data_IF_408603011203
#
_entry.id   IF_408603011203
#
_cell.length_a   1.000
_cell.length_b   1.000
_cell.length_c   1.000
_cell.angle_alpha   90.00
_cell.angle_beta   90.00
_cell.angle_gamma   90.00
#
_symmetry.space_group_name_H-M   'P 1'
#
loop_
_entity.id
_entity.type
_entity.pdbx_description
1 polymer ?
#
# COMPACT_ATOMS: atom_id res chain seq x y z
N UNK A 1 -5.65 -15.30 8.19
CA UNK A 1 -4.36 -14.26 7.48
C UNK A 1 -3.17 -15.02 6.70
N UNK A 2 -2.66 -15.11 5.52
CA UNK A 2 -1.25 -15.62 5.43
C UNK A 2 -0.08 -14.36 5.21
N UNK A 3 1.00 -15.32 4.65
CA UNK A 3 2.17 -14.28 4.63
C UNK A 3 2.45 -14.22 3.21
N UNK A 4 3.21 -13.10 2.63
CA UNK A 4 2.65 -12.96 1.19
C UNK A 4 4.08 -11.98 1.04
N UNK A 5 4.21 -11.47 -0.01
CA UNK A 5 4.91 -10.02 -0.27
C UNK A 5 4.50 -9.08 -1.09
N UNK A 6 4.51 -7.78 -1.09
CA UNK A 6 4.00 -6.52 -2.00
C UNK A 6 5.20 -5.97 -2.31
N UNK A 7 4.94 -4.77 -3.43
CA UNK A 7 5.97 -4.09 -3.62
C UNK A 7 5.94 -2.99 -3.68
N UNK A 8 6.06 -1.67 -2.51
CA UNK A 8 5.67 -0.34 -2.50
C UNK A 8 6.46 0.52 -3.75
N UNK A 9 5.56 0.90 -4.18
CA UNK A 9 5.97 2.13 -5.37
C UNK A 9 6.13 3.18 -4.77
N UNK A 10 7.68 3.47 -5.51
CA UNK A 10 7.54 5.24 -5.09
C UNK A 10 7.85 5.47 -6.45
N UNK A 11 8.09 7.32 -6.60
CA UNK A 11 8.33 7.77 -7.23
C UNK A 11 10.28 8.56 -7.25
N UNK A 12 11.06 8.09 -8.06
CA UNK A 12 12.26 8.32 -7.99
C UNK A 12 12.19 10.05 -8.53
N UNK A 13 12.59 11.41 -7.79
CA UNK A 13 12.37 12.44 -8.69
C UNK A 13 13.55 12.98 -9.18
N UNK A 14 14.52 11.75 -8.94
CA UNK A 14 16.21 12.36 -8.98
C UNK A 14 16.37 11.70 -10.85
N UNK A 15 15.19 10.74 -11.29
CA UNK A 15 15.53 9.71 -12.38
C UNK A 15 13.94 10.51 -13.55
N UNK A 16 14.72 10.89 -14.30
CA UNK A 16 13.43 11.15 -15.27
C UNK A 16 13.09 10.57 -16.61
N UNK A 17 12.08 10.05 -16.95
CA UNK A 17 12.03 9.31 -17.98
C UNK A 17 12.01 10.02 -19.52
N UNK A 18 11.59 9.49 -20.13
CA UNK A 18 11.87 10.33 -22.16
C UNK A 18 10.81 11.40 -21.44
N UNK A 19 9.91 11.50 -20.84
CA UNK A 19 8.83 12.33 -21.47
C UNK A 19 8.61 13.54 -19.80
N UNK A 20 9.93 13.33 -19.11
CA UNK A 20 9.58 14.30 -17.88
C UNK A 20 9.23 13.53 -16.65
N UNK A 21 8.35 12.12 -16.73
CA UNK A 21 7.86 11.79 -15.88
C UNK A 21 8.68 11.26 -15.12
N UNK A 22 8.57 11.24 -13.58
CA UNK A 22 9.91 10.38 -12.39
C UNK A 22 9.54 9.12 -13.12
N UNK A 23 10.35 8.71 -12.81
CA UNK A 23 10.39 6.91 -12.88
C UNK A 23 10.18 6.23 -11.95
N UNK A 24 9.47 4.83 -11.72
CA UNK A 24 8.94 4.67 -10.39
C UNK A 24 9.86 3.60 -10.28
N UNK A 25 9.72 3.16 -8.79
CA UNK A 25 10.79 2.66 -7.60
C UNK A 25 10.33 1.47 -7.18
N UNK A 26 10.34 0.23 -7.25
CA UNK A 26 9.43 -0.83 -6.46
C UNK A 26 10.76 -1.35 -5.65
N UNK A 27 10.16 -1.32 -4.53
CA UNK A 27 10.66 -2.18 -3.48
C UNK A 27 9.95 -3.72 -2.38
N UNK A 28 10.42 -4.65 -2.69
CA UNK A 28 9.90 -5.82 -2.03
C UNK A 28 9.89 -5.80 -0.61
N UNK A 29 8.93 -5.84 -0.21
CA UNK A 29 8.60 -5.93 1.52
C UNK A 29 7.56 -7.51 2.01
N UNK A 30 7.90 -8.09 3.07
CA UNK A 30 6.97 -9.09 3.23
C UNK A 30 5.98 -8.67 4.14
N UNK A 31 5.03 -9.12 4.09
CA UNK A 31 3.36 -8.76 4.96
C UNK A 31 2.55 -9.54 5.54
N UNK A 32 1.79 -9.43 6.47
CA UNK A 32 0.71 -10.76 6.28
C UNK A 32 -0.66 -10.50 5.78
N UNK A 33 -1.21 -10.78 5.24
CA UNK A 33 -2.78 -10.08 4.45
C UNK A 33 -3.60 -10.75 5.10
N UNK A 34 -4.63 -9.86 5.51
CA UNK A 34 -5.74 -10.08 5.95
C UNK A 34 -6.74 -8.95 5.65
N UNK A 35 -7.96 -9.43 5.56
CA UNK A 35 -9.25 -9.00 4.89
C UNK A 35 -9.52 -7.29 5.76
N UNK A 36 -9.80 -6.38 5.06
CA UNK A 36 -10.83 -5.15 5.79
C UNK A 36 -11.72 -5.43 6.52
N UNK A 37 -11.30 -5.33 8.23
CA UNK A 37 -12.73 -5.10 8.59
C UNK A 37 -13.89 -4.48 8.86
N UNK A 38 -14.69 -4.99 9.39
CA UNK A 38 -15.86 -3.84 9.38
C UNK A 38 -15.50 -2.29 9.85
N UNK A 39 -14.57 -1.81 10.79
CA UNK A 39 -14.21 -0.48 10.84
C UNK A 39 -13.42 0.03 10.02
N UNK A 40 -12.77 -0.65 9.30
CA UNK A 40 -11.96 -0.11 8.18
C UNK A 40 -13.08 0.11 7.47
N UNK A 41 -13.88 -0.37 6.83
CA UNK A 41 -14.41 -0.14 6.12
C UNK A 41 -15.34 1.22 6.45
N UNK A 42 -16.58 1.36 7.35
CA UNK A 42 -17.39 2.62 7.69
C UNK A 42 -16.50 3.86 7.65
N UNK A 43 -15.14 3.38 8.35
CA UNK A 43 -14.30 5.17 8.13
C UNK A 43 -14.13 4.93 6.80
N UNK A 44 -13.59 4.27 5.44
CA UNK A 44 -13.07 4.62 4.39
C UNK A 44 -14.52 4.79 3.61
N UNK A 45 -15.34 4.31 3.92
CA UNK A 45 -16.72 4.52 3.11
C UNK A 45 -17.09 6.32 3.15
N UNK A 46 -16.93 7.00 4.73
CA UNK A 46 -16.88 8.05 4.57
C UNK A 46 -16.43 8.90 3.75
N UNK A 47 -15.37 8.59 3.21
CA UNK A 47 -14.47 9.07 2.29
C UNK A 47 -14.67 8.56 0.97
N UNK A 48 -15.55 8.19 0.16
CA UNK A 48 -15.90 7.62 -1.06
C UNK A 48 -14.55 6.80 -1.54
N UNK A 49 -14.07 5.96 -0.03
CA UNK A 49 -13.13 4.69 -0.67
C UNK A 49 -13.86 3.23 -0.38
N UNK A 50 -13.24 2.39 -1.30
CA UNK A 50 -13.06 1.32 -0.57
C UNK A 50 -12.61 -0.05 -0.39
N UNK A 51 -11.43 -0.11 1.01
CA UNK A 51 -10.97 -0.65 0.61
C UNK A 51 -11.06 -2.55 0.55
N UNK A 52 -9.79 -3.22 0.37
CA UNK A 52 -9.94 -4.59 -0.37
C UNK A 52 -9.16 -5.12 0.98
N UNK A 53 -7.92 -4.88 0.92
CA UNK A 53 -7.20 -5.61 2.56
C UNK A 53 -6.38 -4.71 3.02
N UNK A 54 -5.80 -5.42 4.05
CA UNK A 54 -4.74 -5.09 5.03
C UNK A 54 -3.49 -5.82 4.63
N UNK A 55 -2.59 -4.99 4.69
CA UNK A 55 -1.31 -5.82 4.80
C UNK A 55 -0.85 -5.34 6.25
N UNK A 56 0.25 -6.37 6.56
CA UNK A 56 0.82 -5.92 7.61
C UNK A 56 1.76 -5.87 7.81
N UNK A 57 2.75 -5.15 7.93
CA UNK A 57 4.40 -5.54 7.97
C UNK A 57 4.87 -5.95 9.07
N UNK A 58 5.83 -6.30 9.62
CA UNK A 58 6.23 -6.68 10.98
C UNK A 58 7.18 -5.35 11.91
N UNK A 59 7.68 -4.88 10.74
CA UNK A 59 8.34 -2.88 11.16
C UNK A 59 8.28 -2.09 10.20
N UNK A 60 7.30 -1.50 11.14
CA UNK A 60 7.34 -0.02 10.80
C UNK A 60 7.58 0.60 9.60
N UNK A 61 9.48 0.65 9.96
CA UNK A 61 10.56 1.26 9.22
C UNK A 61 10.44 0.89 7.66
N UNK A 62 9.83 -0.32 7.51
CA UNK A 62 9.71 -0.60 6.03
C UNK A 62 8.83 0.10 5.11
N UNK A 63 7.87 0.76 5.78
CA UNK A 63 7.13 1.44 4.95
C UNK A 63 7.80 2.91 5.11
N UNK A 64 7.88 3.75 3.99
CA UNK A 64 8.40 5.24 3.66
C UNK A 64 7.61 6.18 3.30
N UNK A 65 6.36 5.86 3.33
CA UNK A 65 5.21 6.54 2.63
C UNK A 65 4.76 6.79 1.54
N UNK A 66 5.15 5.37 0.71
CA UNK A 66 4.58 5.36 -0.38
C UNK A 66 3.69 5.11 -0.83
N UNK A 67 2.70 5.36 -1.57
CA UNK A 67 0.78 6.29 -1.77
C UNK A 67 0.29 4.67 -2.58
N UNK A 68 1.25 4.09 -3.35
CA UNK A 68 1.02 2.92 -3.86
C UNK A 68 1.73 1.32 -4.04
N UNK A 69 1.07 0.57 -3.92
CA UNK A 69 1.90 -0.81 -3.88
C UNK A 69 1.09 -1.83 -4.66
N UNK A 70 2.22 -3.08 -5.43
CA UNK A 70 1.90 -3.80 -6.56
C UNK A 70 1.70 -5.29 -5.63
N UNK A 71 0.30 -5.73 -5.45
CA UNK A 71 0.33 -7.24 -5.17
C UNK A 71 -0.65 -7.93 -6.10
N UNK A 72 0.23 -9.85 -6.29
CA UNK A 72 -0.73 -10.20 -7.09
C UNK A 72 -0.84 -10.09 -8.57
N UNK A 73 0.22 -8.60 -9.31
CA UNK A 73 0.49 -7.66 -10.34
C UNK A 73 -0.68 -7.48 -10.39
N UNK A 74 -1.46 -6.45 -9.76
CA UNK A 74 -2.36 -5.16 -9.40
C UNK A 74 -1.65 -4.42 -8.45
N UNK A 75 -2.42 -3.32 -9.11
CA UNK A 75 -2.13 -1.71 -8.34
C UNK A 75 -2.88 -1.34 -7.40
N UNK A 76 -2.26 -1.18 -6.23
CA UNK A 76 -3.65 -0.72 -4.83
C UNK A 76 -2.89 0.45 -4.09
N UNK A 77 -4.23 1.35 -4.15
CA UNK A 77 -3.95 2.55 -3.67
C UNK A 77 -3.13 2.30 -2.30
N UNK A 78 -2.59 3.22 -1.38
CA UNK A 78 -2.76 3.06 0.19
C UNK A 78 -3.40 3.96 0.76
N UNK A 79 -4.44 4.01 1.47
CA UNK A 79 -5.64 4.96 1.55
C UNK A 79 -5.43 5.12 3.32
N UNK A 80 -5.05 4.24 3.78
CA UNK A 80 -4.68 4.38 5.27
C UNK A 80 -3.41 3.49 5.63
N UNK A 81 -2.95 4.47 7.05
CA UNK A 81 -2.10 3.62 7.51
C UNK A 81 -2.17 3.64 9.15
N UNK A 82 -2.00 2.64 9.55
CA UNK A 82 -1.90 2.95 11.43
C UNK A 82 -0.72 1.77 11.93
N UNK A 83 0.15 2.41 12.54
CA UNK A 83 1.06 1.56 13.41
C UNK A 83 0.68 1.40 14.70
N UNK A 84 1.14 0.08 15.21
CA UNK A 84 0.49 -0.62 16.17
C UNK A 84 2.41 -1.53 16.83
N UNK A 85 3.01 -0.88 17.57
CA UNK A 85 4.28 -0.99 18.29
C UNK A 85 5.13 -0.90 17.50
N UNK A 86 5.83 -1.76 16.83
CA UNK A 86 6.44 -2.07 15.50
C UNK A 86 6.03 -2.01 14.23
N UNK A 87 4.60 -2.78 14.23
CA UNK A 87 3.92 -3.02 13.17
C UNK A 87 3.21 -1.87 12.38
N UNK A 88 3.11 -2.07 11.23
CA UNK A 88 2.39 -0.65 10.87
C UNK A 88 0.98 -1.25 9.83
N UNK A 89 0.12 -0.98 9.39
CA UNK A 89 -0.79 -1.59 8.98
C UNK A 89 -1.55 -0.87 7.59
N UNK A 90 -1.54 -1.67 6.48
CA UNK A 90 -1.50 -0.58 5.35
C UNK A 90 -3.00 -0.91 4.87
N UNK A 91 -4.10 -0.39 5.01
CA UNK A 91 -5.18 -0.71 4.18
C UNK A 91 -5.52 0.16 3.06
N UNK A 92 -5.52 -0.49 1.66
CA UNK A 92 -5.59 -0.30 0.77
C UNK A 92 -7.00 -0.63 -0.34
N UNK A 93 -6.54 0.21 -1.40
CA UNK A 93 -8.18 -0.16 -2.51
C UNK A 93 -7.19 -0.21 -3.43
N UNK A 94 -8.14 -1.24 -4.46
CA UNK A 94 -7.87 -1.50 -5.81
C UNK A 94 -7.57 -0.33 -6.53
N UNK A 95 -6.44 0.26 -7.54
CA UNK A 95 -6.39 1.48 -8.29
C UNK A 95 -6.87 1.03 -9.31
N UNK A 96 -7.58 1.74 -10.04
CA UNK A 96 -8.96 1.81 -11.20
C UNK A 96 -8.44 2.56 -11.92
N UNK A 97 -7.58 3.33 -12.05
CA UNK A 97 -6.64 3.65 -13.07
C UNK A 97 -5.31 3.54 -13.85
N UNK A 98 -4.86 2.30 -12.96
CA UNK A 98 -3.56 1.88 -13.37
C UNK A 98 -2.53 1.75 -14.30
#
# INVERSE_FOLDING_TARGET
MRNDVIFLISEDPDVRGVFEKPATKERMVFCTVRSAGMREVYEALAHNMRPEVVFVLADAAEYQGEKTCRWGGLIYNIIRTYEKGQRIELTVERSLTE
#
